data_IF_374403337359
#
_entry.id   IF_374403337359
#
_cell.length_a   1.000
_cell.length_b   1.000
_cell.length_c   1.000
_cell.angle_alpha   90.00
_cell.angle_beta   90.00
_cell.angle_gamma   90.00
#
_symmetry.space_group_name_H-M   'P 1'
#
loop_
_entity.id
_entity.type
_entity.pdbx_description
1 polymer ?
#
# COMPACT_ATOMS: atom_id res chain seq x y z
N UNK A 1 -35.19 -10.53 -13.94
CA UNK A 1 -34.06 -9.38 -14.34
C UNK A 1 -33.28 -8.24 -13.77
N UNK A 2 -34.10 -8.13 -12.20
CA UNK A 2 -33.75 -6.99 -11.19
C UNK A 2 -32.53 -7.14 -10.52
N UNK A 3 -32.91 -8.32 -9.78
CA UNK A 3 -32.69 -8.87 -8.78
C UNK A 3 -31.04 -9.68 -8.84
N UNK A 4 -30.31 -10.02 -9.76
CA UNK A 4 -29.08 -10.16 -10.28
C UNK A 4 -28.56 -9.02 -10.55
N UNK A 5 -28.99 -7.82 -10.66
CA UNK A 5 -28.51 -6.71 -11.41
C UNK A 5 -27.90 -6.30 -9.63
N UNK A 6 -28.82 -6.19 -8.63
CA UNK A 6 -28.52 -5.73 -7.67
C UNK A 6 -27.44 -6.22 -6.41
N UNK A 7 -27.67 -7.73 -6.92
CA UNK A 7 -26.80 -8.64 -6.13
C UNK A 7 -24.91 -8.30 -6.35
N UNK A 8 -25.11 -8.07 -7.85
CA UNK A 8 -23.52 -8.05 -8.55
C UNK A 8 -22.86 -6.32 -7.97
N UNK A 9 -24.03 -5.58 -7.83
CA UNK A 9 -23.86 -4.29 -7.64
C UNK A 9 -23.15 -4.27 -5.72
N UNK A 10 -24.07 -5.17 -4.93
CA UNK A 10 -23.78 -5.42 -3.56
C UNK A 10 -22.68 -6.09 -3.29
N UNK A 11 -21.69 -6.97 -3.91
CA UNK A 11 -20.83 -8.17 -3.92
C UNK A 11 -19.30 -7.10 -4.49
N UNK A 12 -19.59 -6.20 -5.41
CA UNK A 12 -18.47 -5.03 -5.86
C UNK A 12 -18.17 -3.77 -4.73
N UNK A 13 -19.34 -3.58 -4.15
CA UNK A 13 -19.46 -2.32 -3.10
C UNK A 13 -18.37 -3.19 -1.84
N UNK A 14 -19.02 -4.36 -1.54
CA UNK A 14 -18.33 -5.05 -0.15
C UNK A 14 -16.60 -5.18 -0.59
N UNK A 15 -16.76 -6.16 -1.99
CA UNK A 15 -15.28 -6.16 -2.18
C UNK A 15 -14.33 -4.68 -2.51
N UNK A 16 -14.80 -3.42 -2.73
CA UNK A 16 -14.39 -2.34 -2.65
C UNK A 16 -13.82 -1.65 -1.21
N UNK A 17 -15.22 -1.97 -0.31
CA UNK A 17 -14.75 -1.58 1.28
C UNK A 17 -13.97 -2.25 1.70
N UNK A 18 -14.00 -4.00 1.43
CA UNK A 18 -12.98 -4.72 2.08
C UNK A 18 -11.42 -4.63 1.68
N UNK A 19 -11.34 -4.04 0.83
CA UNK A 19 -10.46 -3.66 -0.07
C UNK A 19 -9.71 -2.23 0.83
N UNK A 20 -10.24 -1.45 0.65
CA UNK A 20 -9.85 0.13 1.26
C UNK A 20 -9.72 -0.10 2.75
N UNK A 21 -10.79 -1.50 3.36
CA UNK A 21 -9.96 -1.41 5.08
C UNK A 21 -8.74 -2.21 5.11
N UNK A 22 -8.55 -3.19 3.83
CA UNK A 22 -7.19 -3.55 3.90
C UNK A 22 -5.89 -2.69 3.74
N UNK A 23 -6.35 -1.99 2.74
CA UNK A 23 -5.18 -0.45 2.38
C UNK A 23 -5.12 0.06 3.85
N UNK A 24 -6.18 0.75 4.49
CA UNK A 24 -6.05 1.16 5.79
C UNK A 24 -5.13 0.69 6.73
N UNK A 25 -4.86 -0.49 6.79
CA UNK A 25 -3.84 -1.25 7.48
C UNK A 25 -2.92 -0.56 7.32
N UNK A 26 -2.36 -0.01 6.80
CA UNK A 26 -0.83 1.23 6.51
C UNK A 26 -0.43 1.98 7.79
N UNK A 27 -1.64 2.66 8.54
CA UNK A 27 -1.32 3.00 10.13
C UNK A 27 -0.80 1.64 11.07
N UNK A 28 -1.48 0.42 10.97
CA UNK A 28 -0.56 -0.28 11.59
C UNK A 28 0.98 -0.71 11.37
N UNK A 29 0.93 -0.73 10.02
CA UNK A 29 2.66 -1.36 9.51
C UNK A 29 3.45 -0.06 9.63
N UNK A 30 2.96 0.98 9.61
CA UNK A 30 4.10 2.45 9.89
C UNK A 30 4.30 2.54 11.21
N UNK A 31 3.42 2.01 11.99
CA UNK A 31 3.34 1.72 13.96
C UNK A 31 4.90 0.93 14.18
N UNK A 32 4.09 -0.10 13.35
CA UNK A 32 4.97 -1.65 13.39
C UNK A 32 6.72 -0.77 12.82
N UNK A 33 7.12 -0.18 12.38
CA UNK A 33 8.30 0.26 11.60
C UNK A 33 8.74 0.89 12.73
N UNK A 34 8.46 1.97 14.35
CA UNK A 34 8.94 2.68 15.09
C UNK A 34 9.66 1.89 15.82
N UNK A 35 9.90 1.13 16.28
CA UNK A 35 10.69 0.35 17.19
C UNK A 35 12.12 0.20 16.54
N UNK A 36 12.23 -0.13 15.73
CA UNK A 36 13.35 -0.48 14.40
C UNK A 36 14.16 0.79 14.12
N UNK A 37 13.36 1.98 14.04
CA UNK A 37 13.80 3.55 13.51
C UNK A 37 14.50 3.93 14.87
N UNK A 38 13.34 4.00 16.11
CA UNK A 38 14.04 4.60 17.44
C UNK A 38 15.40 3.38 17.62
N UNK A 39 15.63 2.41 17.56
CA UNK A 39 16.54 2.12 18.07
C UNK A 39 17.97 2.35 16.61
N UNK A 40 17.69 3.35 15.51
CA UNK A 40 18.92 3.86 14.50
C UNK A 40 19.13 4.78 14.94
N UNK A 41 18.02 5.44 15.57
CA UNK A 41 18.03 6.76 16.17
C UNK A 41 18.96 6.87 17.46
N UNK A 42 18.93 6.25 18.17
CA UNK A 42 19.13 6.05 19.55
C UNK A 42 20.29 5.40 19.91
N UNK A 43 20.14 3.83 19.55
CA UNK A 43 21.21 3.08 19.94
C UNK A 43 22.49 3.08 18.88
N UNK A 44 21.86 2.66 17.48
CA UNK A 44 22.89 2.02 16.77
C UNK A 44 24.00 2.94 16.65
N UNK A 45 24.84 2.42 16.56
CA UNK A 45 26.88 2.72 16.30
C UNK A 45 26.56 3.45 15.00
N UNK A 46 27.44 4.63 14.32
CA UNK A 46 27.72 4.64 13.09
C UNK A 46 28.18 3.88 12.27
N UNK A 47 27.57 3.17 11.43
CA UNK A 47 28.08 2.59 10.39
C UNK A 47 26.94 1.68 9.32
N UNK A 48 27.45 0.77 8.30
CA UNK A 48 26.93 0.29 7.23
C UNK A 48 25.70 -0.19 7.82
N UNK A 49 25.87 -1.39 8.72
CA UNK A 49 24.65 -1.69 9.38
C UNK A 49 23.25 -0.60 9.91
N UNK A 50 23.73 0.56 10.16
CA UNK A 50 22.24 1.47 10.60
C UNK A 50 21.95 2.13 9.38
N UNK A 51 23.01 2.37 8.27
CA UNK A 51 22.55 3.09 7.10
C UNK A 51 21.34 2.01 6.01
N UNK A 52 21.85 0.33 6.29
CA UNK A 52 21.02 -0.56 5.93
C UNK A 52 19.69 -0.86 6.56
N UNK A 53 19.52 -0.66 8.05
CA UNK A 53 17.99 -0.12 8.57
C UNK A 53 17.19 0.93 8.14
N UNK A 54 17.67 1.91 8.32
CA UNK A 54 17.80 3.09 8.35
C UNK A 54 16.59 3.20 6.69
N UNK A 55 17.91 2.57 5.61
CA UNK A 55 16.99 2.58 4.27
C UNK A 55 15.66 1.70 4.14
N UNK A 56 15.96 0.79 4.86
CA UNK A 56 14.75 -0.61 5.27
C UNK A 56 13.04 0.38 5.68
N UNK A 57 13.59 0.98 7.20
CA UNK A 57 12.84 1.67 6.90
C UNK A 57 11.95 2.99 6.03
N UNK A 58 12.43 3.73 5.63
CA UNK A 58 12.88 4.62 4.07
C UNK A 58 11.78 4.01 3.34
N UNK A 59 11.83 2.55 2.71
CA UNK A 59 11.53 1.86 2.10
C UNK A 59 9.75 1.28 2.40
N UNK A 60 9.82 1.25 3.79
CA UNK A 60 8.50 0.46 4.49
C UNK A 60 7.87 2.17 4.61
N UNK A 61 7.91 2.85 5.01
CA UNK A 61 7.53 4.02 4.69
C UNK A 61 7.03 4.72 3.55
N UNK A 62 7.76 4.77 2.53
CA UNK A 62 7.54 5.43 0.81
C UNK A 62 6.32 4.06 0.96
N UNK A 63 6.51 2.97 1.24
CA UNK A 63 5.07 1.99 0.76
C UNK A 63 3.61 2.26 1.89
N UNK A 64 3.78 2.50 2.95
CA UNK A 64 3.02 3.38 3.69
C UNK A 64 2.45 4.47 3.13
N UNK A 65 2.72 5.35 2.51
CA UNK A 65 2.30 6.45 1.84
C UNK A 65 2.06 6.23 0.80
N UNK A 66 2.49 5.35 0.24
CA UNK A 66 1.50 4.26 -1.10
C UNK A 66 0.36 4.13 -1.14
N UNK A 67 0.53 2.81 -0.10
CA UNK A 67 -1.10 2.20 0.71
C UNK A 67 -2.32 3.22 0.90
N UNK A 68 -1.76 4.26 1.78
CA UNK A 68 -2.49 5.24 2.24
C UNK A 68 -3.39 6.23 0.84
N UNK A 69 -2.32 6.73 0.24
CA UNK A 69 -2.08 7.56 -1.48
C UNK A 69 -3.68 6.26 -2.21
N UNK A 70 -3.07 5.08 -1.90
CA UNK A 70 -3.88 4.03 -2.72
C UNK A 70 -5.62 4.00 -2.09
N UNK A 71 -5.57 4.03 -1.27
CA UNK A 71 -6.73 3.89 -0.40
C UNK A 71 -7.49 4.94 -0.33
N UNK A 72 -7.19 6.31 -0.50
CA UNK A 72 -8.08 7.56 -0.74
C UNK A 72 -8.46 7.74 -2.55
N UNK A 73 -7.23 6.95 -3.71
CA UNK A 73 -8.20 6.92 -5.05
C UNK A 73 -9.12 5.94 -4.57
N UNK A 74 -9.23 4.78 -4.27
CA UNK A 74 -10.29 3.73 -3.97
C UNK A 74 -11.22 4.84 -3.62
N UNK A 75 -11.34 5.25 -2.90
CA UNK A 75 -12.40 6.21 -2.23
C UNK A 75 -13.26 7.13 -3.02
N UNK A 76 -12.36 7.20 -4.20
CA UNK A 76 -13.13 8.47 -5.47
C UNK A 76 -13.52 7.87 -6.29
N UNK A 77 -12.62 6.51 -6.92
CA UNK A 77 -13.19 5.61 -8.02
C UNK A 77 -14.23 4.62 -7.94
N UNK A 78 -15.08 5.16 -8.85
CA UNK A 78 -16.26 4.68 -8.97
C UNK A 78 -16.64 3.53 -10.63
N UNK A 79 -17.11 2.60 -10.70
CA UNK A 79 -16.88 1.88 -11.73
C UNK A 79 -17.62 2.75 -12.77
N UNK A 80 -18.35 3.64 -12.69
CA UNK A 80 -18.51 4.66 -13.42
C UNK A 80 -18.15 5.78 -14.24
N UNK A 81 -16.95 5.99 -13.17
CA UNK A 81 -15.43 6.95 -13.00
C UNK A 81 -14.18 6.05 -13.77
N UNK A 82 -14.01 5.26 -13.71
CA UNK A 82 -13.00 4.61 -13.87
C UNK A 82 -12.11 5.08 -15.20
N UNK A 83 -12.50 5.25 -16.24
CA UNK A 83 -12.16 5.62 -17.49
C UNK A 83 -11.22 7.35 -16.97
N UNK A 84 -12.08 8.18 -16.28
CA UNK A 84 -11.88 9.56 -16.04
C UNK A 84 -10.45 9.56 -15.06
N UNK A 85 -10.72 8.35 -14.10
CA UNK A 85 -9.83 7.90 -13.16
C UNK A 85 -8.73 7.73 -13.61
N UNK A 86 -8.58 7.18 -14.52
CA UNK A 86 -7.33 6.34 -15.30
C UNK A 86 -6.27 7.95 -15.59
N UNK A 87 -7.85 8.64 -16.75
CA UNK A 87 -6.93 9.66 -17.49
C UNK A 87 -6.35 10.48 -16.80
N UNK A 88 -6.94 10.85 -15.48
CA UNK A 88 -6.46 12.11 -14.66
C UNK A 88 -5.05 11.20 -13.49
N UNK A 89 -5.29 9.88 -13.43
CA UNK A 89 -4.14 8.91 -12.41
C UNK A 89 -2.89 9.14 -13.78
N UNK A 90 -2.87 8.77 -14.92
CA UNK A 90 -1.88 9.05 -16.48
C UNK A 90 -1.61 10.34 -16.13
N UNK A 91 -2.58 11.40 -15.53
CA UNK A 91 -1.47 12.81 -16.21
C UNK A 91 -0.91 12.96 -14.43
N UNK A 92 -1.68 12.46 -13.56
CA UNK A 92 -0.43 12.71 -12.11
C UNK A 92 0.65 11.66 -12.31
N UNK A 93 0.80 10.59 -12.65
CA UNK A 93 2.08 9.40 -12.69
C UNK A 93 2.81 9.51 -13.90
N UNK A 94 2.30 10.14 -15.31
CA UNK A 94 2.53 10.05 -16.63
C UNK A 94 3.05 8.81 -17.00
N UNK A 95 2.05 7.87 -16.46
CA UNK A 95 1.76 6.35 -16.79
C UNK A 95 0.96 6.03 -18.13
N UNK A 96 0.75 5.71 -19.58
CA UNK A 96 0.22 5.20 -20.33
C UNK A 96 -0.91 4.24 -19.94
N UNK A 97 -0.06 3.45 -19.37
CA UNK A 97 -0.78 2.51 -19.12
C UNK A 97 -1.86 1.98 -18.06
N UNK A 98 -2.20 3.54 -17.29
CA UNK A 98 -2.98 3.24 -16.09
C UNK A 98 -4.38 3.58 -16.88
N UNK A 99 -4.69 4.29 -18.41
CA UNK A 99 -5.61 4.60 -19.15
C UNK A 99 -5.92 3.31 -19.18
N UNK A 100 -5.74 2.05 -19.54
CA UNK A 100 -6.52 0.61 -19.88
C UNK A 100 -6.44 -0.27 -18.94
N UNK A 101 -6.00 -0.26 -17.92
CA UNK A 101 -6.26 -0.79 -16.61
C UNK A 101 -7.45 -0.62 -16.44
N UNK A 102 -7.96 -1.65 -16.13
CA UNK A 102 -9.36 -1.54 -15.36
C UNK A 102 -9.04 -1.68 -13.85
N UNK A 103 -10.45 -1.31 -13.13
CA UNK A 103 -10.59 -0.86 -11.48
C UNK A 103 -9.69 -2.34 -10.73
N UNK A 104 -10.12 -3.74 -11.86
CA UNK A 104 -9.95 -4.94 -11.02
C UNK A 104 -8.36 -4.90 -10.97
N UNK A 105 -7.74 -4.79 -12.23
CA UNK A 105 -6.63 -4.75 -12.34
C UNK A 105 -5.39 -3.48 -11.58
N UNK A 106 -6.22 -2.34 -11.00
CA UNK A 106 -5.63 -1.19 -10.17
C UNK A 106 -5.91 -2.15 -8.50
N UNK A 107 -6.77 -2.62 -8.70
CA UNK A 107 -7.40 -3.09 -7.00
C UNK A 107 -6.08 -4.31 -6.72
N UNK A 108 -5.76 -5.49 -7.76
CA UNK A 108 -5.03 -6.45 -7.72
C UNK A 108 -3.53 -5.56 -7.18
N UNK A 109 -3.27 -4.91 -8.18
CA UNK A 109 -1.41 -4.28 -7.89
C UNK A 109 -1.59 -3.76 -6.57
N UNK A 110 -2.88 -2.72 -6.35
CA UNK A 110 -2.79 -2.23 -4.70
C UNK A 110 -2.69 -3.15 -3.92
N UNK A 111 -3.24 -4.27 -3.80
CA UNK A 111 -3.02 -5.44 -2.80
C UNK A 111 -1.50 -6.26 -3.01
N UNK A 112 -1.16 -6.19 -4.08
CA UNK A 112 0.45 -6.38 -4.65
C UNK A 112 1.44 -5.89 -3.89
N UNK A 113 1.08 -4.20 -3.51
CA UNK A 113 1.98 -3.91 -3.27
C UNK A 113 1.69 -3.83 -1.43
N UNK A 114 0.47 -3.83 -1.20
CA UNK A 114 0.48 -4.06 0.58
C UNK A 114 0.69 -5.54 0.85
N UNK A 115 0.97 -6.85 0.19
CA UNK A 115 1.84 -7.75 0.44
C UNK A 115 3.25 -7.25 0.24
N UNK A 116 3.72 -6.34 -0.48
CA UNK A 116 5.12 -6.35 -0.74
C UNK A 116 5.36 -5.69 0.29
N UNK A 117 4.68 -4.36 1.18
CA UNK A 117 5.56 -3.70 1.82
C UNK A 117 4.91 -4.86 3.69
N UNK A 118 4.19 -5.23 3.29
CA UNK A 118 4.13 -6.84 4.58
C UNK A 118 5.65 -7.48 4.93
N UNK A 119 6.03 -7.86 3.74
CA UNK A 119 6.95 -8.39 3.78
C UNK A 119 8.37 -7.95 3.69
N UNK A 120 8.49 -6.63 3.02
CA UNK A 120 8.93 -5.65 3.42
C UNK A 120 9.46 -5.52 5.16
N UNK A 121 7.95 -4.84 5.84
CA UNK A 121 8.01 -4.89 7.38
C UNK A 121 8.59 -6.28 7.93
N UNK A 122 8.62 -7.46 7.26
CA UNK A 122 9.06 -8.66 8.05
C UNK A 122 10.26 -8.99 7.90
N UNK A 123 10.74 -8.65 6.88
CA UNK A 123 12.31 -8.30 6.86
C UNK A 123 12.92 -7.33 7.37
N UNK A 124 12.71 -6.22 7.75
CA UNK A 124 12.88 -5.06 8.71
C UNK A 124 13.04 -5.41 10.02
N UNK A 125 12.12 -6.40 10.47
CA UNK A 125 12.05 -7.20 11.89
C UNK A 125 12.90 -8.12 11.91
N UNK A 126 13.37 -9.08 10.70
CA UNK A 126 13.87 -9.98 10.58
C UNK A 126 15.01 -9.43 10.92
N UNK A 127 15.81 -8.30 9.90
CA UNK A 127 17.06 -8.03 10.27
C UNK A 127 17.45 -7.57 10.99
N UNK A 128 16.58 -6.77 11.78
CA UNK A 128 16.86 -5.95 13.33
C UNK A 128 17.07 -7.05 14.30
N UNK A 129 16.10 -7.88 14.51
CA UNK A 129 16.19 -9.09 15.37
C UNK A 129 17.67 -9.81 15.40
N UNK A 130 17.97 -10.15 14.53
CA UNK A 130 19.31 -10.61 14.00
C UNK A 130 20.65 -9.70 14.56
N UNK A 131 20.60 -8.10 14.42
CA UNK A 131 21.32 -7.80 14.61
C UNK A 131 21.52 -7.29 16.73
N UNK A 132 20.05 -7.61 16.93
CA UNK A 132 20.07 -7.56 18.80
C UNK A 132 20.59 -8.89 19.27
N UNK A 133 20.81 -9.63 18.60
CA UNK A 133 21.35 -10.93 19.36
C UNK A 133 22.98 -11.15 18.77
#
# INVERSE_FOLDING_TARGET
MATESDNVTEDEALQSGLLRHTLASWRFILLFSLPPMAWVLFVAQPGILRAVIALLCAVVWFGCWRLWLDERYFSLVTAENDTQAGEALCFIWRRERLKTLTLVDRQAGALKQCRHTLCLVAALWAVWLVLLV
#
